data_IF_384960333722
#
_entry.id   IF_384960333722
#
_cell.length_a   1.000
_cell.length_b   1.000
_cell.length_c   1.000
_cell.angle_alpha   90.00
_cell.angle_beta   90.00
_cell.angle_gamma   90.00
#
_symmetry.space_group_name_H-M   'P 1'
#
loop_
_entity.id
_entity.type
_entity.pdbx_description
1 polymer ?
#
# COMPACT_ATOMS: atom_id res chain seq x y z
N UNK A 1 1.48 -12.86 42.69
CA UNK A 1 0.40 -12.76 41.85
C UNK A 1 0.67 -13.19 40.26
N UNK A 2 -0.78 -13.66 39.39
CA UNK A 2 -1.00 -14.52 38.20
C UNK A 2 -0.50 -13.75 37.00
N UNK A 3 0.63 -13.96 36.68
CA UNK A 3 0.56 -15.01 35.40
C UNK A 3 -1.07 -14.69 34.27
N UNK A 4 -0.51 -13.82 32.93
CA UNK A 4 -1.53 -14.30 32.46
C UNK A 4 -0.72 -14.11 30.75
N UNK A 5 0.05 -14.94 30.34
CA UNK A 5 0.35 -14.81 28.93
C UNK A 5 -0.76 -15.23 27.96
N UNK A 6 -1.35 -14.19 27.21
CA UNK A 6 -2.83 -14.37 26.22
C UNK A 6 -2.33 -14.93 25.05
N UNK A 7 -1.81 -16.51 24.77
CA UNK A 7 -2.11 -16.66 24.15
C UNK A 7 -4.05 -17.28 23.22
N UNK A 8 -4.30 -16.57 22.72
CA UNK A 8 -6.06 -17.17 22.33
C UNK A 8 -5.71 -15.92 20.71
N UNK A 9 -5.52 -17.09 20.06
CA UNK A 9 -6.24 -18.11 18.86
C UNK A 9 -7.77 -17.82 18.88
N UNK A 10 -7.83 -17.01 17.99
CA UNK A 10 -9.06 -16.61 17.28
C UNK A 10 -9.02 -17.36 16.05
N UNK A 11 -9.38 -18.69 16.01
CA UNK A 11 -9.50 -19.52 14.91
C UNK A 11 -10.74 -19.92 14.91
N UNK A 12 -11.80 -18.89 13.93
CA UNK A 12 -13.29 -18.92 13.13
C UNK A 12 -12.96 -18.14 12.62
N UNK A 13 -13.50 -18.30 11.35
CA UNK A 13 -13.88 -19.09 10.20
C UNK A 13 -14.17 -19.27 9.04
N UNK A 14 -13.95 -20.37 8.44
CA UNK A 14 -14.13 -20.63 6.54
C UNK A 14 -15.59 -19.98 6.18
N UNK A 15 -15.93 -19.48 5.07
CA UNK A 15 -16.25 -19.39 4.30
C UNK A 15 -16.11 -18.81 3.15
N UNK A 16 -16.02 -20.23 2.35
CA UNK A 16 -16.08 -19.89 0.88
C UNK A 16 -16.96 -19.58 0.36
N UNK A 17 -17.04 -18.15 -0.60
CA UNK A 17 -18.13 -18.12 -1.55
C UNK A 17 -17.63 -17.98 -3.05
N UNK A 18 -18.13 -19.30 -3.55
CA UNK A 18 -17.51 -19.57 -4.80
C UNK A 18 -18.92 -19.18 -5.92
N UNK A 19 -18.72 -18.28 -6.46
CA UNK A 19 -20.05 -17.57 -6.96
C UNK A 19 -19.09 -17.53 -8.23
N UNK A 20 -19.38 -18.69 -9.03
CA UNK A 20 -18.31 -19.39 -10.57
C UNK A 20 -19.78 -18.40 -11.55
N UNK A 21 -19.32 -17.52 -12.48
CA UNK A 21 -20.60 -17.16 -13.51
C UNK A 21 -19.62 -16.99 -14.93
N UNK A 22 -19.64 -18.31 -15.46
CA UNK A 22 -19.09 -18.47 -16.95
C UNK A 22 -19.69 -17.80 -17.72
N UNK A 23 -18.66 -17.58 -19.04
CA UNK A 23 -18.57 -17.35 -20.44
C UNK A 23 -19.75 -16.19 -20.64
N UNK A 24 -19.34 -14.95 -21.26
CA UNK A 24 -19.45 -14.08 -22.17
C UNK A 24 -17.90 -14.31 -23.60
N UNK A 25 -18.41 -15.48 -24.11
CA UNK A 25 -17.70 -15.60 -25.19
C UNK A 25 -18.25 -14.50 -26.57
N UNK A 26 -17.24 -13.30 -26.71
CA UNK A 26 -17.05 -12.27 -27.65
C UNK A 26 -16.11 -11.98 -28.41
N UNK A 27 -16.63 -12.36 -29.86
CA UNK A 27 -15.53 -12.21 -31.13
C UNK A 27 -14.24 -11.07 -31.28
N UNK A 28 -13.44 -11.32 -31.74
CA UNK A 28 -11.86 -10.82 -32.68
C UNK A 28 -11.55 -9.21 -32.14
N UNK A 29 -10.54 -9.85 -32.49
CA UNK A 29 -8.93 -8.51 -32.77
C UNK A 29 -8.51 -7.90 -31.59
N UNK A 30 -7.76 -8.29 -31.32
CA UNK A 30 -5.61 -8.39 -31.23
C UNK A 30 -5.86 -6.78 -29.76
N UNK A 31 -4.31 -7.42 -29.35
CA UNK A 31 -3.35 -7.22 -28.45
C UNK A 31 -3.96 -6.94 -26.89
N UNK A 32 -3.22 -7.53 -26.23
CA UNK A 32 -2.41 -7.63 -24.44
C UNK A 32 -2.64 -6.05 -24.13
N UNK A 33 -3.36 -5.42 -23.19
CA UNK A 33 -1.70 -5.27 -22.47
C UNK A 33 -3.20 -5.57 -20.67
N UNK A 34 -2.60 -6.51 -20.08
CA UNK A 34 -2.68 -7.37 -18.77
C UNK A 34 -2.87 -5.75 -17.85
N UNK A 35 -3.76 -5.25 -17.66
CA UNK A 35 -3.85 -4.51 -16.29
C UNK A 35 -5.03 -5.33 -14.96
N UNK A 36 -4.05 -5.64 -14.56
CA UNK A 36 -3.81 -6.40 -13.29
C UNK A 36 -5.24 -5.79 -12.36
N UNK A 37 -6.28 -5.60 -12.54
CA UNK A 37 -7.06 -5.03 -11.48
C UNK A 37 -8.23 -6.01 -10.88
N UNK A 38 -6.75 -6.28 -9.93
CA UNK A 38 -7.03 -7.41 -8.50
C UNK A 38 -7.40 -6.61 -7.40
N UNK A 39 -8.60 -6.18 -7.13
CA UNK A 39 -9.05 -5.72 -5.78
C UNK A 39 -10.28 -4.39 -5.25
N UNK A 40 -11.13 -4.61 -5.68
CA UNK A 40 -12.28 -4.00 -4.49
C UNK A 40 -11.59 -3.63 -3.76
N UNK A 41 -11.59 -2.40 -3.03
CA UNK A 41 -11.27 -2.08 -2.06
C UNK A 41 -10.67 -0.13 -1.90
N UNK A 42 -12.10 0.55 -2.03
CA UNK A 42 -11.73 1.86 -2.00
C UNK A 42 -10.45 2.37 -1.73
N UNK A 43 -10.11 2.66 -2.70
CA UNK A 43 -8.60 2.91 -3.27
C UNK A 43 -8.89 4.60 -3.43
N UNK A 44 -8.08 5.46 -2.69
CA UNK A 44 -8.95 6.42 -2.53
C UNK A 44 -7.12 7.50 -3.54
N UNK A 45 -7.61 7.14 -4.64
CA UNK A 45 -6.53 7.91 -5.70
C UNK A 45 -5.66 8.84 -4.95
N UNK A 46 -4.16 8.55 -4.70
CA UNK A 46 -3.70 9.97 -4.30
C UNK A 46 -3.22 10.45 -5.26
N UNK A 47 -3.21 11.55 -5.69
CA UNK A 47 -2.84 12.29 -7.25
C UNK A 47 -1.61 13.62 -6.65
N UNK A 48 -1.58 14.18 -5.38
CA UNK A 48 -0.59 14.71 -4.71
C UNK A 48 -0.72 14.53 -3.84
N UNK A 49 0.79 15.14 -2.93
CA UNK A 49 1.47 15.03 -1.60
C UNK A 49 0.02 15.52 -0.65
N UNK A 50 -0.36 16.37 -0.93
CA UNK A 50 -1.76 16.92 -0.12
C UNK A 50 -2.75 15.77 0.31
N UNK A 51 -2.81 14.56 -0.47
CA UNK A 51 -3.38 13.48 -0.48
C UNK A 51 -2.96 12.70 0.34
N UNK A 52 -1.96 12.94 1.07
CA UNK A 52 -1.45 12.12 2.30
C UNK A 52 -1.66 12.45 4.19
N UNK A 53 -2.14 13.26 3.95
CA UNK A 53 -2.63 14.06 5.31
C UNK A 53 -2.73 12.60 5.98
N UNK A 54 -1.84 12.79 7.12
CA UNK A 54 -2.50 11.48 8.53
C UNK A 54 -1.84 10.18 7.60
N UNK A 55 -0.94 9.88 6.62
CA UNK A 55 -0.54 8.89 6.47
C UNK A 55 0.84 8.67 6.29
N UNK A 56 1.66 7.37 5.81
CA UNK A 56 2.89 7.29 5.93
C UNK A 56 3.73 7.17 4.84
N UNK A 57 4.53 8.08 4.90
CA UNK A 57 5.89 8.47 3.45
C UNK A 57 7.24 8.16 3.83
N UNK A 58 7.49 7.13 3.15
CA UNK A 58 8.53 6.39 2.94
C UNK A 58 9.57 7.38 1.68
N UNK A 59 10.67 7.45 2.71
CA UNK A 59 11.89 8.22 1.76
C UNK A 59 13.19 7.64 1.81
N UNK A 60 14.10 7.98 0.96
CA UNK A 60 15.58 7.41 0.93
C UNK A 60 16.39 8.05 2.04
N UNK A 61 16.78 7.73 3.18
CA UNK A 61 17.61 8.94 3.88
C UNK A 61 18.76 9.19 2.80
N UNK A 62 19.16 10.83 3.20
CA UNK A 62 20.70 11.30 3.17
C UNK A 62 20.06 11.66 1.85
N UNK A 63 19.07 12.18 0.98
CA UNK A 63 18.77 12.49 -0.03
C UNK A 63 18.37 13.51 -0.08
N UNK A 64 18.28 14.56 -1.16
CA UNK A 64 17.05 16.27 -1.15
C UNK A 64 15.87 15.60 -1.17
N UNK A 65 15.02 14.63 -1.49
CA UNK A 65 13.86 14.35 -1.75
C UNK A 65 13.52 13.80 -0.12
N UNK A 66 14.03 13.23 0.66
CA UNK A 66 13.65 13.33 1.84
C UNK A 66 13.41 14.64 2.50
N UNK A 67 14.64 15.29 2.72
CA UNK A 67 14.42 17.12 3.31
C UNK A 67 13.23 18.06 2.38
N UNK A 68 13.35 17.38 1.15
CA UNK A 68 11.57 18.05 0.50
C UNK A 68 10.53 17.13 1.36
N UNK A 69 10.60 15.96 1.43
CA UNK A 69 9.15 15.66 2.40
C UNK A 69 9.33 15.70 3.59
N UNK A 70 10.09 16.11 4.38
CA UNK A 70 10.38 16.72 6.19
C UNK A 70 9.64 18.08 5.89
N UNK A 71 9.78 18.62 5.25
CA UNK A 71 9.71 20.23 4.82
C UNK A 71 8.23 20.63 4.02
N UNK A 72 7.86 19.34 3.37
CA UNK A 72 6.44 19.84 2.83
C UNK A 72 5.48 18.88 2.95
N UNK A 73 5.80 17.59 3.91
CA UNK A 73 4.41 16.71 4.66
C UNK A 73 3.36 17.48 4.62
N UNK A 74 2.22 17.31 4.46
CA UNK A 74 1.10 17.59 4.87
C UNK A 74 0.95 17.38 6.13
N UNK A 75 -0.83 18.18 7.24
CA UNK A 75 -0.78 17.39 8.71
C UNK A 75 -0.69 16.65 8.84
N UNK A 76 -0.16 16.22 10.18
CA UNK A 76 -0.20 14.38 10.44
C UNK A 76 0.17 13.30 9.66
N UNK A 77 1.17 13.26 8.12
CA UNK A 77 1.73 12.65 7.92
C UNK A 77 3.00 12.65 8.44
N UNK A 78 3.29 11.16 8.58
CA UNK A 78 4.28 10.43 8.86
C UNK A 78 5.95 9.99 7.88
N UNK A 79 7.12 10.42 8.58
CA UNK A 79 8.11 10.36 7.20
C UNK A 79 8.51 9.27 8.16
N UNK A 80 8.85 8.22 7.13
CA UNK A 80 9.93 6.75 7.35
C UNK A 80 10.94 6.53 6.49
N UNK A 81 12.01 6.87 7.12
CA UNK A 81 13.31 6.95 6.56
C UNK A 81 14.07 5.60 6.27
N UNK A 82 14.29 5.25 4.93
CA UNK A 82 14.79 3.73 4.14
C UNK A 82 16.28 4.10 3.95
N UNK A 83 16.78 2.90 3.80
CA UNK A 83 18.58 2.93 3.85
C UNK A 83 18.53 3.40 1.96
N UNK A 84 17.46 2.42 1.31
CA UNK A 84 17.16 2.58 -0.29
C UNK A 84 16.09 2.49 -0.89
N UNK A 85 15.64 2.85 -1.92
CA UNK A 85 14.37 2.21 -2.66
C UNK A 85 14.01 0.98 -2.81
N UNK A 86 14.71 -0.19 -2.76
CA UNK A 86 14.14 -1.24 -2.30
C UNK A 86 13.76 -1.78 -1.45
N UNK A 87 14.30 -0.88 -0.18
CA UNK A 87 13.51 -1.32 0.99
C UNK A 87 12.28 -0.35 1.21
N UNK A 88 11.96 0.53 0.85
CA UNK A 88 10.95 1.65 1.12
C UNK A 88 9.64 0.87 0.12
N UNK A 89 10.45 0.33 -0.95
CA UNK A 89 9.24 -0.56 -1.93
C UNK A 89 8.72 -1.72 -1.36
N UNK A 90 9.60 -2.49 -0.49
CA UNK A 90 9.01 -3.41 -0.13
C UNK A 90 8.26 -3.30 1.21
N UNK A 91 8.61 -1.82 2.03
CA UNK A 91 7.35 -1.51 3.24
C UNK A 91 6.12 -1.23 2.36
N UNK A 92 5.94 -0.37 1.03
CA UNK A 92 5.15 -0.08 0.47
C UNK A 92 4.22 -1.12 0.09
N UNK A 93 4.46 -2.40 -0.40
CA UNK A 93 4.30 -3.80 -1.01
C UNK A 93 3.66 -4.50 0.17
N UNK A 94 4.05 -3.95 1.77
CA UNK A 94 3.56 -5.29 2.87
C UNK A 94 2.81 -3.77 3.73
N UNK A 95 2.31 -2.72 3.58
CA UNK A 95 1.59 -2.11 3.80
C UNK A 95 1.82 -1.40 5.42
N UNK A 96 2.92 -0.96 5.53
CA UNK A 96 4.14 -0.52 6.32
C UNK A 96 3.86 0.87 5.98
N UNK A 97 4.03 1.13 4.72
CA UNK A 97 3.60 2.73 4.28
C UNK A 97 2.47 3.06 3.39
N UNK A 98 2.24 4.23 2.87
CA UNK A 98 1.04 4.88 2.09
C UNK A 98 1.70 5.09 0.76
N UNK A 99 2.98 5.92 0.69
CA UNK A 99 3.36 6.30 -0.62
C UNK A 99 5.15 6.37 -0.24
N UNK A 100 5.27 6.71 -1.62
CA UNK A 100 7.09 6.73 -1.65
C UNK A 100 7.15 7.93 -2.12
N UNK A 101 7.87 9.14 -1.73
CA UNK A 101 8.42 10.25 -2.42
C UNK A 101 9.52 10.02 -2.47
N UNK A 102 9.99 9.59 -3.66
CA UNK A 102 11.49 9.41 -4.67
C UNK A 102 11.92 10.93 -5.39
N UNK A 103 12.79 11.56 -5.55
CA UNK A 103 13.20 12.32 -6.32
C UNK A 103 14.55 11.79 -7.49
N UNK A 104 14.81 12.55 -8.64
CA UNK A 104 15.31 11.99 -9.32
C UNK A 104 16.76 11.62 -9.16
#
# INVERSE_FOLDING_TARGET
MRSMTMRKQFAVGLAAVLTLTAAACGSDDESSDAEDTGGDSATTEIKALADLAGKKIGVQSNTTGATYAEENKPEGAEIVSFPDTSAASAALLSGQIDAILQDL
#
